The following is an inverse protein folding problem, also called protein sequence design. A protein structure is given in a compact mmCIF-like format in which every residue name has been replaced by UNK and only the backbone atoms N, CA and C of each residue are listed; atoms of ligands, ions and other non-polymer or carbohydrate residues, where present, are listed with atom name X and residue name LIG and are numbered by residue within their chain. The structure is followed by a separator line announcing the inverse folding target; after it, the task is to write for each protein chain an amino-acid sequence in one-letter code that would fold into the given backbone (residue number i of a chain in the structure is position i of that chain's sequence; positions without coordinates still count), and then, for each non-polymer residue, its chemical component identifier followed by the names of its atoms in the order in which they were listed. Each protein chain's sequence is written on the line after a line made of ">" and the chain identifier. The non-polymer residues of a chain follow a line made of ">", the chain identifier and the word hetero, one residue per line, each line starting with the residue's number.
data_IF_302174476836
#
_entry.id   IF_302174476836
#
_cell.length_a   1.000
_cell.length_b   1.000
_cell.length_c   1.000
_cell.angle_alpha   90.00
_cell.angle_beta   90.00
_cell.angle_gamma   90.00
#
_symmetry.space_group_name_H-M   'P 1'
#
loop_
_entity.id
_entity.type
_entity.pdbx_description
1 polymer ?
#
# COMPACT_ATOMS: atom_id res chain seq x y z
N UNK A 1 22.70 19.01 -15.05
CA UNK A 1 21.79 18.57 -14.66
C UNK A 1 21.13 19.25 -13.01
N UNK A 2 22.39 19.40 -11.87
CA UNK A 2 22.02 19.76 -10.70
C UNK A 2 21.34 21.35 -10.81
N UNK A 3 21.30 22.07 -12.18
CA UNK A 3 21.20 23.18 -12.13
C UNK A 3 19.97 23.71 -12.98
N UNK A 4 19.18 22.54 -13.39
CA UNK A 4 17.69 22.62 -14.56
C UNK A 4 16.60 22.55 -13.19
N UNK A 5 15.49 23.25 -13.89
CA UNK A 5 13.95 22.91 -13.01
C UNK A 5 13.68 22.11 -13.08
N UNK A 6 13.39 20.98 -13.90
CA UNK A 6 12.85 20.05 -14.43
C UNK A 6 12.30 18.88 -13.48
N UNK A 7 11.32 18.30 -13.39
CA UNK A 7 10.84 17.42 -12.16
C UNK A 7 11.58 15.98 -12.76
N UNK A 8 12.35 15.42 -11.20
CA UNK A 8 13.43 14.63 -11.40
C UNK A 8 12.71 13.33 -11.25
N UNK A 9 12.75 11.93 -12.07
CA UNK A 9 12.77 10.55 -11.04
C UNK A 9 13.72 9.84 -10.74
N UNK A 10 14.05 9.60 -9.78
CA UNK A 10 15.15 8.56 -9.27
C UNK A 10 14.45 7.34 -9.49
N UNK A 11 15.53 5.94 -9.87
CA UNK A 11 15.70 4.72 -9.75
C UNK A 11 16.71 4.06 -9.34
N UNK A 12 16.84 4.14 -8.13
CA UNK A 12 17.99 2.84 -7.12
C UNK A 12 17.27 1.47 -7.70
N UNK A 13 17.75 0.42 -8.73
CA UNK A 13 17.50 -0.85 -9.06
C UNK A 13 18.47 -1.39 -9.30
N UNK A 14 19.51 -0.95 -9.62
CA UNK A 14 20.59 -1.41 -10.60
C UNK A 14 22.44 -0.77 -9.84
N UNK A 15 21.88 0.34 -8.79
CA UNK A 15 23.41 0.65 -8.08
C UNK A 15 23.89 -0.36 -7.25
N UNK A 16 25.33 -0.82 -7.43
CA UNK A 16 26.01 -1.30 -6.47
C UNK A 16 26.16 -0.10 -5.27
N UNK A 17 26.30 -1.46 -4.04
CA UNK A 17 26.51 -0.76 -2.56
C UNK A 17 27.79 0.28 -2.85
N UNK A 18 28.67 -0.39 -3.58
CA UNK A 18 29.64 0.65 -3.51
C UNK A 18 29.24 2.11 -4.05
N UNK A 19 28.35 2.04 -4.85
CA UNK A 19 28.47 3.35 -5.50
C UNK A 19 27.26 4.20 -4.72
N UNK A 20 26.71 3.65 -3.40
CA UNK A 20 25.03 3.94 -3.08
C UNK A 20 25.78 5.65 -2.93
N UNK A 21 27.03 5.73 -2.15
CA UNK A 21 27.70 6.84 -1.07
C UNK A 21 27.34 8.03 -2.01
N UNK A 22 27.89 7.92 -2.80
CA UNK A 22 28.55 9.07 -4.50
C UNK A 22 26.80 9.51 -5.14
N UNK A 23 26.13 8.31 -5.22
CA UNK A 23 25.15 8.56 -5.92
C UNK A 23 24.04 9.17 -4.66
N UNK A 24 24.27 9.15 -3.07
CA UNK A 24 22.82 9.84 -2.60
C UNK A 24 23.21 11.30 -2.69
N UNK A 25 24.73 11.35 -1.88
CA UNK A 25 25.36 12.34 -1.88
C UNK A 25 25.56 13.41 -3.17
N UNK A 26 25.85 12.93 -4.42
CA UNK A 26 26.31 14.08 -5.35
C UNK A 26 25.12 14.06 -6.36
N UNK A 27 23.94 12.95 -6.46
CA UNK A 27 23.25 12.85 -7.29
C UNK A 27 21.49 13.20 -6.58
N UNK A 28 21.36 12.42 -5.63
CA UNK A 28 19.69 12.17 -5.12
C UNK A 28 19.88 13.70 -3.74
N UNK A 29 20.37 13.97 -3.12
CA UNK A 29 20.39 14.58 -2.08
C UNK A 29 20.44 16.56 -2.46
N UNK A 30 21.26 16.36 -3.48
CA UNK A 30 21.08 18.54 -4.09
C UNK A 30 19.63 18.25 -5.02
N UNK A 31 19.13 17.57 -5.69
CA UNK A 31 17.61 17.48 -6.32
C UNK A 31 16.52 17.38 -5.58
N UNK A 32 16.90 17.10 -4.26
CA UNK A 32 15.70 16.40 -2.96
C UNK A 32 14.53 16.84 -3.99
N UNK A 33 14.19 18.31 -3.62
CA UNK A 33 13.31 19.26 -3.49
C UNK A 33 12.32 19.06 -5.03
N UNK A 34 13.05 18.57 -6.09
CA UNK A 34 12.41 18.14 -7.36
C UNK A 34 11.55 17.00 -7.73
N UNK A 35 12.23 15.94 -6.70
CA UNK A 35 12.24 14.86 -7.00
C UNK A 35 10.58 14.10 -6.86
N UNK A 36 9.90 13.94 -7.74
CA UNK A 36 8.49 13.48 -8.11
C UNK A 36 8.67 12.32 -7.96
N UNK A 37 8.86 11.75 -8.31
CA UNK A 37 9.00 9.86 -8.47
C UNK A 37 10.31 9.35 -7.70
N UNK A 38 10.14 8.31 -6.90
CA UNK A 38 11.45 7.13 -5.94
C UNK A 38 10.78 5.80 -6.38
N UNK A 39 12.07 5.26 -7.20
CA UNK A 39 12.07 3.77 -7.12
C UNK A 39 12.66 3.17 -6.87
N UNK A 40 12.83 2.61 -5.46
CA UNK A 40 14.11 1.55 -4.85
C UNK A 40 13.59 0.13 -5.17
N UNK A 41 14.69 -0.51 -6.07
CA UNK A 41 14.07 -1.82 -5.94
C UNK A 41 15.47 -2.75 -5.59
N UNK A 42 16.10 -3.06 -4.62
CA UNK A 42 17.61 -3.29 -4.58
C UNK A 42 17.30 -3.61 -3.52
N UNK A 43 17.51 -5.33 -3.38
CA UNK A 43 17.25 -6.02 -1.56
C UNK A 43 18.58 -5.65 -0.94
N UNK A 44 19.59 -5.56 -1.96
CA UNK A 44 21.13 -5.05 -1.07
C UNK A 44 21.65 -3.79 -0.55
N UNK A 45 20.39 -2.86 -0.83
CA UNK A 45 20.39 -1.64 -0.08
C UNK A 45 19.47 -1.41 1.25
N UNK A 46 19.97 -1.19 1.84
CA UNK A 46 18.95 -0.52 3.01
C UNK A 46 18.24 0.03 2.86
N UNK A 47 17.32 0.57 2.69
CA UNK A 47 16.25 1.91 2.66
C UNK A 47 16.05 2.70 3.36
N UNK A 48 16.32 2.74 4.92
CA UNK A 48 16.18 3.34 5.96
C UNK A 48 17.80 4.31 5.49
N UNK A 49 18.80 3.94 5.29
CA UNK A 49 19.76 4.45 4.92
C UNK A 49 19.90 5.71 3.73
N UNK A 50 19.12 5.33 2.67
CA UNK A 50 18.60 6.12 2.06
C UNK A 50 18.09 7.05 1.58
N UNK A 51 16.58 6.51 1.91
CA UNK A 51 15.08 7.82 2.43
C UNK A 51 15.19 8.31 3.72
N UNK A 52 15.96 8.18 5.23
CA UNK A 52 16.16 8.73 6.25
C UNK A 52 16.18 9.86 6.27
N UNK A 53 17.22 10.38 5.56
CA UNK A 53 18.27 11.58 5.62
C UNK A 53 17.69 12.62 4.95
N UNK A 54 17.06 11.84 3.71
CA UNK A 54 16.32 12.85 2.65
C UNK A 54 15.23 13.44 2.52
N UNK A 55 14.06 12.31 3.62
CA UNK A 55 12.97 12.07 3.73
C UNK A 55 12.10 13.59 3.89
N UNK A 56 12.60 14.28 4.69
CA UNK A 56 11.87 15.61 5.18
C UNK A 56 12.17 16.75 3.93
N UNK A 57 12.88 16.22 2.99
CA UNK A 57 13.05 17.31 1.65
C UNK A 57 12.51 16.66 0.89
N UNK A 58 12.04 15.76 0.54
CA UNK A 58 11.09 14.87 -0.83
C UNK A 58 9.77 15.63 -0.80
N UNK A 59 9.94 17.44 -0.55
CA UNK A 59 8.31 17.91 -0.30
C UNK A 59 7.55 17.64 -1.94
N UNK A 60 8.17 17.67 -3.30
CA UNK A 60 7.29 17.53 -4.50
C UNK A 60 7.61 15.73 -4.49
N UNK A 61 7.18 14.74 -3.53
CA UNK A 61 7.91 13.25 -4.00
C UNK A 61 6.01 12.91 -3.73
N UNK A 62 5.67 12.58 -5.09
CA UNK A 62 4.41 12.03 -4.96
C UNK A 62 4.10 10.34 -5.75
N UNK A 63 5.24 9.94 -6.02
CA UNK A 63 5.54 8.73 -6.35
C UNK A 63 6.08 7.90 -5.39
N UNK A 64 6.00 6.94 -4.89
CA UNK A 64 6.83 6.11 -3.91
C UNK A 64 6.98 4.84 -4.45
N UNK A 65 7.97 4.04 -5.11
CA UNK A 65 7.96 2.76 -5.07
C UNK A 65 8.89 1.91 -4.47
N UNK A 66 8.59 1.31 -3.79
CA UNK A 66 9.38 0.49 -2.40
C UNK A 66 8.89 -1.51 -3.21
N UNK A 67 10.29 -1.53 -4.09
CA UNK A 67 10.19 -3.57 -4.11
C UNK A 67 11.63 -4.07 -3.60
N UNK A 68 11.26 -5.37 -3.70
CA UNK A 68 12.43 -6.14 -3.16
C UNK A 68 12.79 -5.49 -1.67
N UNK A 69 11.92 -4.82 -0.77
CA UNK A 69 11.98 -4.77 0.38
C UNK A 69 11.83 -5.38 1.57
N UNK A 70 13.11 -5.66 2.77
CA UNK A 70 12.90 -6.84 3.86
C UNK A 70 12.03 -6.31 4.56
N UNK A 71 11.57 -6.83 4.96
CA UNK A 71 10.04 -6.82 5.44
C UNK A 71 10.07 -6.05 6.97
N UNK A 72 11.23 -6.37 7.73
CA UNK A 72 11.62 -5.47 8.64
C UNK A 72 11.83 -4.08 8.67
N UNK A 73 12.07 -3.24 7.05
CA UNK A 73 11.95 -2.18 6.78
C UNK A 73 11.00 -0.65 6.58
N UNK A 74 9.82 -1.90 6.41
CA UNK A 74 8.87 -1.35 6.07
C UNK A 74 7.85 -0.62 7.49
N UNK A 75 7.67 -0.68 8.45
CA UNK A 75 7.04 -0.40 9.63
C UNK A 75 8.15 1.00 10.05
N UNK A 76 9.27 0.91 9.62
CA UNK A 76 10.38 2.43 10.12
C UNK A 76 10.29 3.35 8.79
N UNK A 77 10.24 3.28 7.86
CA UNK A 77 9.60 3.34 6.12
C UNK A 77 8.37 3.98 6.53
N UNK A 78 7.07 3.24 6.39
CA UNK A 78 5.77 3.84 6.87
C UNK A 78 5.45 4.96 7.55
N UNK A 79 6.36 5.02 9.35
CA UNK A 79 6.37 5.86 9.81
C UNK A 79 6.86 6.99 9.36
N UNK A 80 7.70 7.27 8.42
CA UNK A 80 8.08 8.84 7.96
C UNK A 80 7.00 8.54 6.76
N UNK A 81 6.54 8.08 6.19
CA UNK A 81 5.74 8.62 5.03
C UNK A 81 4.88 10.16 5.03
N UNK A 82 4.29 9.76 7.07
CA UNK A 82 3.64 11.70 6.80
C UNK A 82 4.18 12.81 6.75
N UNK A 83 5.62 12.62 6.35
CA UNK A 83 6.69 13.65 5.88
C UNK A 83 6.68 14.35 4.76
N UNK A 84 5.99 13.65 3.97
CA UNK A 84 5.80 13.56 2.61
C UNK A 84 4.53 14.06 2.16
N UNK A 85 4.03 15.52 2.12
CA UNK A 85 3.41 16.29 1.91
C UNK A 85 1.79 15.72 0.88
N UNK A 86 2.75 15.52 -0.16
CA UNK A 86 2.05 15.43 -1.76
C UNK A 86 1.62 13.67 -2.10
N UNK A 87 2.28 13.14 -1.41
CA UNK A 87 2.30 11.35 -1.54
C UNK A 87 0.98 10.72 -2.11
N UNK A 88 0.94 10.97 -3.43
CA UNK A 88 -0.49 10.31 -4.04
C UNK A 88 -0.50 8.81 -4.14
N UNK A 89 0.83 8.51 -4.52
CA UNK A 89 0.80 7.11 -5.05
C UNK A 89 2.05 5.92 -4.43
N UNK A 90 1.85 5.30 -3.53
CA UNK A 90 2.71 4.10 -3.18
C UNK A 90 2.86 2.56 -3.01
N UNK A 91 3.78 2.42 -3.79
CA UNK A 91 4.02 0.89 -4.09
C UNK A 91 4.71 0.23 -2.45
N UNK A 92 4.44 -0.88 -1.82
CA UNK A 92 5.28 -1.44 -1.33
C UNK A 92 5.24 -3.23 -1.53
N UNK A 93 6.47 -3.91 -2.14
CA UNK A 93 6.77 -5.38 -1.90
C UNK A 93 7.93 -5.55 -1.18
N UNK A 94 7.21 -6.55 -0.15
CA UNK A 94 8.02 -7.04 0.51
C UNK A 94 8.54 -8.30 0.20
N UNK A 95 10.30 -9.08 0.34
CA UNK A 95 10.48 -9.90 -0.29
C UNK A 95 10.30 -11.38 0.68
N UNK A 96 9.98 -10.79 2.37
CA UNK A 96 9.74 -11.67 3.35
C UNK A 96 9.07 -11.59 4.02
N UNK A 97 8.38 -12.30 4.90
CA UNK A 97 6.87 -12.36 5.58
C UNK A 97 7.24 -11.78 6.68
N UNK A 98 5.90 -10.68 7.26
CA UNK A 98 6.67 -9.54 8.46
C UNK A 98 5.44 -10.75 9.29
N UNK A 99 6.11 -10.19 10.57
CA UNK A 99 5.09 -10.92 12.05
C UNK A 99 4.05 -10.30 12.22
N UNK A 100 3.43 -8.90 12.28
CA UNK A 100 2.66 -8.25 12.32
C UNK A 100 2.53 -6.93 10.63
N UNK A 101 1.09 -7.17 10.81
CA UNK A 101 1.03 -5.98 9.61
C UNK A 101 -0.06 -4.64 10.04
N UNK A 102 -0.68 -4.91 11.16
CA UNK A 102 -1.63 -4.22 11.51
C UNK A 102 -1.60 -2.66 11.73
N UNK A 103 -0.52 -2.38 11.89
CA UNK A 103 0.05 -1.10 11.84
C UNK A 103 0.36 -0.37 10.60
N UNK A 104 0.53 -1.16 9.79
CA UNK A 104 0.99 -0.88 8.56
C UNK A 104 -0.44 -0.47 7.45
N UNK A 105 -1.09 -0.74 7.72
CA UNK A 105 -2.43 -0.83 7.03
C UNK A 105 -3.23 0.77 7.74
N UNK A 106 -3.11 0.82 8.87
CA UNK A 106 -3.48 2.08 9.59
C UNK A 106 -2.84 3.07 9.32
N UNK A 107 -1.39 3.24 8.95
CA UNK A 107 -0.81 4.65 8.74
C UNK A 107 -1.05 5.00 7.69
N UNK A 108 -1.12 3.61 6.85
CA UNK A 108 -1.00 4.23 5.32
C UNK A 108 -2.24 4.71 4.58
N UNK A 109 -3.21 4.27 5.32
CA UNK A 109 -4.72 4.77 5.21
C UNK A 109 -4.95 6.07 5.96
N UNK A 110 -4.11 7.02 6.88
CA UNK A 110 -4.34 8.19 7.29
C UNK A 110 -3.30 8.91 6.43
N UNK A 111 -2.72 8.46 5.53
CA UNK A 111 -1.95 9.29 4.52
C UNK A 111 -3.00 10.27 3.52
N UNK A 112 -3.06 11.66 4.06
CA UNK A 112 -4.25 12.10 3.16
C UNK A 112 -4.45 12.66 2.07
N UNK A 113 -3.36 12.43 1.21
CA UNK A 113 -3.43 12.56 -0.34
C UNK A 113 -2.94 11.33 -1.03
N UNK A 114 -2.70 10.07 -0.39
CA UNK A 114 -2.60 8.90 -1.03
C UNK A 114 -3.83 8.41 -1.84
N UNK A 115 -4.04 8.61 -3.52
CA UNK A 115 -4.98 7.73 -3.80
C UNK A 115 -4.76 6.16 -4.67
N UNK A 116 -3.83 6.48 -4.27
CA UNK A 116 -3.05 4.85 -5.20
C UNK A 116 -2.53 4.03 -3.99
N UNK A 117 -2.56 3.04 -3.92
CA UNK A 117 -1.59 1.86 -2.84
C UNK A 117 -1.47 0.57 -3.22
N UNK A 118 -0.76 0.22 -3.17
CA UNK A 118 -0.12 -1.41 -3.80
C UNK A 118 0.54 -1.77 -2.73
N UNK A 119 0.17 -3.14 -2.15
CA UNK A 119 0.55 -3.43 -1.13
C UNK A 119 1.04 -4.91 -1.37
N UNK A 120 2.31 -5.86 -0.82
CA UNK A 120 2.56 -7.06 -1.60
C UNK A 120 3.28 -7.40 -0.15
N UNK A 121 3.01 -7.69 1.21
CA UNK A 121 3.72 -8.04 2.23
C UNK A 121 3.21 -9.12 2.61
N UNK A 122 3.79 -10.19 2.70
CA UNK A 122 3.91 -11.32 3.48
C UNK A 122 3.53 -12.00 5.09
N UNK A 123 2.56 -12.23 5.94
CA UNK A 123 2.67 -12.31 7.15
C UNK A 123 2.20 -13.64 7.52
N UNK A 124 2.70 -13.85 9.22
CA UNK A 124 2.17 -14.89 9.59
C UNK A 124 0.72 -14.74 10.42
N UNK A 125 0.01 -13.45 10.37
CA UNK A 125 -0.53 -13.21 11.37
C UNK A 125 -1.55 -12.24 10.58
N UNK A 126 -2.64 -12.70 11.27
CA UNK A 126 -4.16 -11.82 10.64
C UNK A 126 -4.10 -10.44 11.46
N UNK A 127 -4.75 -9.60 10.91
CA UNK A 127 -4.78 -8.57 11.57
C UNK A 127 -6.28 -8.83 12.99
N UNK A 128 -5.23 -8.66 13.63
CA UNK A 128 -6.27 -8.29 14.84
C UNK A 128 -7.49 -6.97 14.47
N UNK A 129 -8.66 -7.01 14.72
CA UNK A 129 -9.32 -6.02 14.24
C UNK A 129 -8.55 -4.24 14.35
N UNK A 130 -8.87 -3.46 13.39
CA UNK A 130 -8.40 -2.13 13.57
C UNK A 130 -9.23 -1.89 14.23
N UNK A 131 -8.88 -2.20 15.79
CA UNK A 131 -9.86 -1.40 16.80
C UNK A 131 -9.00 0.25 17.07
N UNK A 132 -9.45 0.92 16.19
CA UNK A 132 -9.22 2.67 16.99
C UNK A 132 -9.97 3.48 16.13
N UNK A 133 -11.54 3.70 16.37
CA UNK A 133 -12.69 4.79 15.76
C UNK A 133 -11.94 6.41 15.64
N UNK A 134 -10.79 6.01 14.83
CA UNK A 134 -10.92 7.67 14.37
C UNK A 134 -11.27 7.63 13.35
N UNK A 135 -12.89 8.89 12.90
CA UNK A 135 -13.69 8.77 11.84
C UNK A 135 -12.74 8.96 10.82
N UNK A 136 -10.98 9.55 10.61
CA UNK A 136 -10.56 9.55 9.72
C UNK A 136 -10.55 8.80 8.09
N UNK A 137 -11.46 8.81 7.64
CA UNK A 137 -11.71 8.31 5.91
C UNK A 137 -10.69 8.09 4.91
N UNK A 138 -9.79 7.38 4.83
CA UNK A 138 -8.84 7.27 3.93
C UNK A 138 -9.03 7.64 2.34
N UNK A 139 -8.50 8.66 1.59
CA UNK A 139 -8.66 8.89 0.20
C UNK A 139 -8.02 7.89 -0.51
N UNK A 140 -7.98 7.32 -0.02
CA UNK A 140 -7.68 5.28 -1.56
C UNK A 140 -8.55 5.46 -2.53
N UNK A 141 -8.28 5.60 -3.81
CA UNK A 141 -9.24 5.09 -4.84
C UNK A 141 -8.53 4.06 -5.72
N UNK A 142 -7.55 4.08 -5.50
CA UNK A 142 -7.18 2.41 -6.02
C UNK A 142 -6.29 1.63 -4.84
N UNK A 143 -7.02 0.59 -4.60
CA UNK A 143 -6.35 -0.53 -3.53
C UNK A 143 -5.70 -1.54 -4.11
N UNK A 144 -4.80 -2.21 -3.91
CA UNK A 144 -4.02 -3.50 -4.53
C UNK A 144 -3.34 -4.27 -3.67
N UNK A 145 -3.92 -5.28 -2.96
CA UNK A 145 -3.34 -6.44 -1.81
C UNK A 145 -3.18 -7.57 -2.48
N UNK A 146 -1.59 -7.49 -2.78
CA UNK A 146 -1.33 -9.05 -3.60
C UNK A 146 -0.73 -10.14 -2.20
N UNK A 147 -1.27 -10.28 -1.38
CA UNK A 147 -1.11 -11.42 -0.10
C UNK A 147 -2.38 -11.87 0.11
N UNK A 148 -2.15 -13.15 0.61
CA UNK A 148 -3.46 -13.69 1.73
C UNK A 148 -4.30 -12.77 2.17
N UNK A 149 -5.63 -12.58 2.35
CA UNK A 149 -6.06 -11.62 3.06
C UNK A 149 -7.75 -12.90 3.76
N UNK A 150 -8.36 -12.95 4.59
CA UNK A 150 -9.51 -13.50 4.86
C UNK A 150 -10.84 -12.41 4.33
N UNK A 151 -12.29 -12.98 3.68
CA UNK A 151 -12.88 -12.29 4.11
C UNK A 151 -13.25 -10.71 5.15
N UNK A 152 -12.82 -11.83 6.48
CA UNK A 152 -13.34 -10.47 7.39
C UNK A 152 -11.93 -9.47 7.53
N UNK A 153 -10.78 -9.56 7.16
CA UNK A 153 -9.86 -8.59 7.40
C UNK A 153 -10.65 -7.38 5.79
N UNK A 154 -10.48 -7.96 4.60
CA UNK A 154 -11.12 -7.38 3.45
C UNK A 154 -12.78 -6.15 3.93
N UNK A 155 -13.51 -7.00 4.73
CA UNK A 155 -14.61 -6.02 5.08
C UNK A 155 -13.82 -4.75 6.02
N UNK A 156 -12.66 -5.71 7.08
CA UNK A 156 -12.36 -4.08 7.57
C UNK A 156 -11.59 -3.19 7.59
N UNK A 157 -10.65 -3.52 6.09
CA UNK A 157 -9.75 -2.92 5.27
C UNK A 157 -10.91 -1.66 4.58
N UNK A 158 -11.87 -2.29 3.89
CA UNK A 158 -13.06 -1.63 2.93
C UNK A 158 -13.79 -0.53 4.25
N UNK A 159 -14.39 -0.92 5.07
CA UNK A 159 -14.84 0.47 6.32
C UNK A 159 -13.94 1.57 6.74
N UNK A 160 -12.38 1.36 6.34
CA UNK A 160 -11.50 2.86 6.40
C UNK A 160 -10.92 3.78 4.69
N UNK A 161 -11.71 2.54 3.73
CA UNK A 161 -11.57 3.51 2.29
C UNK A 161 -12.93 3.58 1.50
N UNK A 162 -13.98 4.13 2.16
CA UNK A 162 -14.92 4.43 1.47
C UNK A 162 -14.96 5.44 0.39
N UNK A 163 -14.17 5.90 -0.11
CA UNK A 163 -13.75 6.14 -1.45
C UNK A 163 -13.16 5.22 -3.06
N UNK A 164 -12.93 4.36 -2.35
CA UNK A 164 -12.20 2.89 -2.70
C UNK A 164 -13.35 3.13 -4.23
N UNK A 165 -12.57 3.13 -5.86
CA UNK A 165 -13.08 3.09 -7.06
C UNK A 165 -12.87 1.45 -7.25
N UNK A 166 -11.38 1.41 -6.94
CA UNK A 166 -11.05 -0.01 -7.66
C UNK A 166 -10.42 -0.85 -6.69
N UNK A 167 -10.58 -1.90 -6.83
CA UNK A 167 -10.04 -3.33 -5.93
C UNK A 167 -9.28 -4.67 -6.34
N UNK A 168 -8.35 -4.74 -6.00
CA UNK A 168 -7.58 -5.90 -6.67
C UNK A 168 -6.96 -6.93 -5.18
N UNK A 169 -7.74 -7.93 -5.07
CA UNK A 169 -7.06 -8.97 -4.12
C UNK A 169 -6.48 -9.75 -4.95
N UNK A 170 -5.41 -10.08 -4.39
CA UNK A 170 -4.53 -11.56 -5.03
C UNK A 170 -4.56 -12.47 -4.62
N UNK A 171 -5.03 -12.93 -3.39
CA UNK A 171 -5.61 -14.09 -2.77
C UNK A 171 -6.62 -13.90 -1.51
N UNK A 172 -7.61 -14.06 -1.59
CA UNK A 172 -8.94 -13.92 -0.82
C UNK A 172 -9.13 -15.41 -0.51
N UNK A 173 -9.20 -15.43 0.79
CA UNK A 173 -9.34 -16.79 1.66
C UNK A 173 -10.73 -16.64 2.62
N UNK A 174 -11.31 -17.68 2.74
CA UNK A 174 -12.71 -17.97 3.40
C UNK A 174 -12.77 -16.90 4.92
N UNK A 175 -13.88 -16.60 5.20
CA UNK A 175 -13.90 -15.86 6.81
C UNK A 175 -13.50 -17.02 7.53
N UNK A 176 -12.00 -16.33 8.73
CA UNK A 176 -11.94 -17.06 10.16
C UNK A 176 -12.77 -17.08 11.03
N UNK A 177 -13.59 -15.99 11.16
CA UNK A 177 -14.55 -15.52 12.33
C UNK A 177 -15.59 -15.10 12.23
N UNK A 178 -17.02 -16.07 12.46
CA UNK A 178 -18.17 -15.83 12.46
C UNK A 178 -18.41 -14.09 13.21
N UNK A 179 -18.64 -13.18 12.49
CA UNK A 179 -18.30 -12.16 12.65
C UNK A 179 -19.83 -11.65 13.21
N UNK A 180 -20.24 -11.24 13.84
CA UNK A 180 -21.43 -10.51 14.64
C UNK A 180 -21.42 -8.94 14.16
N UNK A 181 -23.23 -8.71 13.44
CA UNK A 181 -23.46 -7.18 12.96
C UNK A 181 -22.60 -6.39 12.36
N UNK A 182 -22.80 -5.98 11.34
CA UNK A 182 -21.83 -5.85 9.90
C UNK A 182 -22.34 -4.18 9.98
N UNK A 183 -21.51 -3.02 10.77
CA UNK A 183 -21.55 -1.61 10.22
C UNK A 183 -21.72 -1.40 8.33
N UNK A 184 -22.97 -0.95 8.58
CA UNK A 184 -23.22 -0.42 7.10
C UNK A 184 -22.17 -0.07 6.51
N UNK A 185 -21.34 -0.75 5.83
CA UNK A 185 -20.18 -0.05 4.46
C UNK A 185 -20.32 0.54 3.23
N UNK A 186 -20.67 1.39 3.23
CA UNK A 186 -20.64 2.34 1.85
C UNK A 186 -19.68 2.64 1.03
N UNK A 187 -19.60 1.56 0.17
CA UNK A 187 -18.76 1.71 -1.06
C UNK A 187 -19.48 2.18 -2.31
N UNK A 188 -19.97 3.18 -2.33
CA UNK A 188 -20.73 3.85 -3.41
C UNK A 188 -20.02 3.93 -4.77
N UNK A 189 -18.35 4.33 -4.49
CA UNK A 189 -17.88 4.85 -6.00
C UNK A 189 -17.07 2.93 -6.06
N UNK A 190 -16.94 2.08 -5.71
CA UNK A 190 -16.75 1.06 -5.92
C UNK A 190 -17.35 0.58 -7.37
N UNK A 191 -16.28 0.29 -8.44
CA UNK A 191 -16.77 0.15 -9.45
C UNK A 191 -16.51 -1.12 -10.51
N UNK A 192 -14.49 -1.25 -9.97
CA UNK A 192 -14.02 -1.98 -10.23
C UNK A 192 -13.43 -3.32 -9.29
N UNK A 193 -13.70 -4.58 -9.73
CA UNK A 193 -13.04 -5.57 -8.40
C UNK A 193 -12.15 -6.79 -9.52
N UNK A 194 -11.46 -6.81 -8.97
CA UNK A 194 -10.31 -7.77 -9.44
C UNK A 194 -10.04 -9.15 -7.92
N UNK A 195 -10.37 -9.95 -8.04
CA UNK A 195 -10.44 -11.07 -6.59
C UNK A 195 -9.78 -12.68 -7.95
N UNK A 196 -8.84 -13.15 -6.79
CA UNK A 196 -8.28 -13.70 -6.92
C UNK A 196 -8.83 -14.76 -5.76
N UNK A 197 -9.99 -15.73 -6.10
CA UNK A 197 -10.35 -16.31 -4.84
C UNK A 197 -9.82 -18.07 -4.42
N UNK A 198 -9.59 -18.68 -3.37
CA UNK A 198 -8.57 -19.60 -2.80
C UNK A 198 -10.08 -19.92 -1.62
N UNK A 199 -10.45 -20.89 -1.68
CA UNK A 199 -11.20 -21.77 -1.21
C UNK A 199 -12.42 -21.16 -0.67
N UNK A 200 -13.05 -20.18 -1.18
CA UNK A 200 -14.34 -19.45 -0.93
C UNK A 200 -15.68 -20.21 -1.41
N UNK A 201 -16.58 -20.55 -0.42
CA UNK A 201 -17.34 -20.96 -0.92
C UNK A 201 -18.48 -19.85 -1.97
N UNK A 202 -19.72 -20.49 -2.74
CA UNK A 202 -20.39 -19.53 -3.34
C UNK A 202 -21.02 -18.65 -2.35
N UNK A 203 -21.97 -19.04 -1.42
CA UNK A 203 -22.37 -18.38 -0.52
C UNK A 203 -21.66 -17.39 0.21
N UNK A 204 -20.55 -17.43 0.54
CA UNK A 204 -19.74 -16.33 1.32
C UNK A 204 -19.45 -15.32 -0.15
N UNK A 205 -19.30 -15.83 -1.23
CA UNK A 205 -19.14 -15.26 -2.44
C UNK A 205 -19.94 -14.02 -2.97
N UNK A 206 -21.34 -14.48 -2.97
CA UNK A 206 -22.61 -14.25 -3.17
C UNK A 206 -23.28 -12.93 -1.99
N UNK A 207 -22.38 -13.10 -0.37
CA UNK A 207 -22.80 -12.49 0.51
C UNK A 207 -21.60 -11.18 -0.06
N UNK A 208 -20.93 -11.26 -0.19
CA UNK A 208 -19.57 -10.10 -0.78
C UNK A 208 -20.48 -9.53 -1.43
N UNK A 209 -20.79 -9.81 -2.77
CA UNK A 209 -21.20 -9.54 -3.67
C UNK A 209 -22.60 -8.64 -3.76
N UNK A 210 -23.90 -8.83 -3.10
CA UNK A 210 -25.05 -8.34 -2.29
C UNK A 210 -24.60 -7.29 -1.45
N UNK A 211 -23.67 -7.62 -0.20
CA UNK A 211 -23.45 -6.31 0.77
C UNK A 211 -22.45 -5.48 0.54
N UNK A 212 -21.46 -5.61 -0.42
CA UNK A 212 -20.22 -4.47 -0.16
C UNK A 212 -20.14 -4.01 -1.90
N UNK A 213 -20.41 -5.12 -3.08
CA UNK A 213 -20.04 -4.59 -4.82
C UNK A 213 -21.48 -4.84 -5.12
N UNK A 214 -21.99 -3.63 -4.47
CA UNK A 214 -24.17 -3.40 -5.13
C UNK A 214 -23.52 -2.78 -7.00
N UNK A 215 -22.44 -1.53 -6.98
CA UNK A 215 -21.98 -0.84 -7.58
C UNK A 215 -21.11 -1.35 -8.70
N UNK A 216 -20.38 -2.46 -8.29
CA UNK A 216 -19.23 -3.41 -9.59
C UNK A 216 -19.90 -3.35 -10.41
N UNK A 217 -19.58 -2.68 -11.67
CA UNK A 217 -19.27 -2.95 -13.12
C UNK A 217 -18.61 -3.68 -13.87
N UNK A 218 -17.39 -3.44 -13.18
CA UNK A 218 -16.45 -4.80 -14.14
C UNK A 218 -15.69 -5.63 -13.09
N UNK A 219 -16.23 -7.17 -13.29
CA UNK A 219 -15.52 -8.19 -11.74
C UNK A 219 -14.38 -8.74 -12.27
N UNK A 220 -13.10 -9.36 -12.13
CA UNK A 220 -12.66 -10.12 -12.59
C UNK A 220 -11.98 -11.02 -11.91
N UNK A 221 -12.61 -12.39 -11.79
CA UNK A 221 -12.63 -13.47 -11.12
C UNK A 221 -12.09 -14.51 -11.56
N UNK A 222 -10.39 -14.48 -10.78
CA UNK A 222 -9.82 -16.04 -10.69
C UNK A 222 -9.90 -17.12 -9.86
N UNK A 223 -9.82 -18.34 -10.37
CA UNK A 223 -9.94 -19.68 -9.43
C UNK A 223 -8.77 -20.24 -9.04
N UNK A 224 -8.94 -20.72 -8.29
CA UNK A 224 -7.74 -21.71 -7.97
C UNK A 224 -7.93 -23.09 -7.47
#
# INVERSE_FOLDING_TARGET
>A
FLHSNLPTKINVSEISISKLEYYSTHIIEPCTHRIKSFRLSNPCIDPCLLLFPITKYLTQLTTLILNKIEANHIEPIVNRLSYLPVLSSLTIISINKLVDRNNIYYKLFRLSKLKYCQISIESLQCPKSLLDSTNEFSTIEYLVINNEISIDQLITILSHVPQLRRLSIGNLTKSKYNRKEEDEINLNHLTNVSLKLERIFFDEFENLMVNYFRQVQVLSIETQ
#
